data_IF_176439133444
#
_entry.id   IF_176439133444
#
_cell.length_a   1.000
_cell.length_b   1.000
_cell.length_c   1.000
_cell.angle_alpha   90.00
_cell.angle_beta   90.00
_cell.angle_gamma   90.00
#
_symmetry.space_group_name_H-M   'P 1'
#
loop_
_entity.id
_entity.type
_entity.pdbx_description
1 polymer ?
#
# COMPACT_ATOMS: atom_id res chain seq x y z
N UNK A 1 -25.06 4.46 -6.55
CA UNK A 1 -23.93 4.33 -6.09
C UNK A 1 -22.85 2.98 -6.69
N UNK A 2 -21.89 2.93 -7.64
CA UNK A 2 -21.42 2.16 -7.92
C UNK A 2 -20.88 0.86 -6.73
N UNK A 3 -21.07 0.09 -6.72
CA UNK A 3 -20.44 -0.45 -5.43
C UNK A 3 -18.82 -1.07 -6.18
N UNK A 4 -18.04 0.02 -5.80
CA UNK A 4 -16.21 -0.55 -6.68
C UNK A 4 -15.66 -1.64 -6.25
N UNK A 5 -15.77 -1.82 -5.06
CA UNK A 5 -14.71 -3.12 -3.82
C UNK A 5 -15.14 -4.61 -4.96
N UNK A 6 -16.14 -4.70 -5.01
CA UNK A 6 -16.29 -6.33 -6.53
C UNK A 6 -15.21 -5.72 -7.36
N UNK A 7 -15.46 -5.11 -8.31
CA UNK A 7 -14.84 -4.60 -9.08
C UNK A 7 -12.93 -4.63 -9.17
N UNK A 8 -13.00 -4.06 -7.73
CA UNK A 8 -11.30 -4.21 -7.25
C UNK A 8 -10.61 -5.63 -6.45
N UNK A 9 -12.12 -6.54 -6.18
CA UNK A 9 -11.40 -7.65 -6.10
C UNK A 9 -11.51 -8.75 -7.41
N UNK A 10 -12.16 -8.43 -8.22
CA UNK A 10 -12.44 -9.08 -9.54
C UNK A 10 -11.03 -8.87 -10.09
N UNK A 11 -10.47 -7.46 -10.48
CA UNK A 11 -8.84 -6.70 -11.02
C UNK A 11 -8.06 -7.62 -10.15
N UNK A 12 -7.89 -7.53 -8.67
CA UNK A 12 -6.77 -8.08 -8.16
C UNK A 12 -6.93 -9.54 -8.05
N UNK A 13 -8.11 -10.21 -8.10
CA UNK A 13 -8.12 -11.85 -8.78
C UNK A 13 -7.53 -12.23 -10.13
N UNK A 14 -7.93 -11.11 -11.10
CA UNK A 14 -7.28 -11.78 -12.20
C UNK A 14 -5.74 -11.29 -12.51
N UNK A 15 -5.22 -10.47 -11.57
CA UNK A 15 -4.12 -10.06 -11.71
C UNK A 15 -2.85 -11.36 -10.83
N UNK A 16 -3.48 -11.29 -9.83
CA UNK A 16 -2.41 -12.18 -9.16
C UNK A 16 -3.14 -13.34 -8.35
N UNK A 17 -4.16 -13.62 -9.19
CA UNK A 17 -4.97 -15.24 -8.67
C UNK A 17 -5.94 -15.41 -7.47
N UNK A 18 -6.40 -16.51 -7.29
CA UNK A 18 -7.37 -16.82 -6.03
C UNK A 18 -6.37 -16.36 -4.60
N UNK A 19 -7.24 -15.61 -3.73
CA UNK A 19 -6.79 -15.27 -2.60
C UNK A 19 -6.58 -16.37 -1.68
N UNK A 20 -5.99 -16.56 -0.74
CA UNK A 20 -5.86 -17.60 -0.04
C UNK A 20 -6.24 -17.57 1.37
N UNK A 21 -5.90 -16.16 1.47
CA UNK A 21 -6.52 -15.85 2.97
C UNK A 21 -6.94 -14.60 3.01
N UNK A 22 -7.81 -13.82 4.15
CA UNK A 22 -8.29 -12.91 4.08
C UNK A 22 -8.86 -12.18 5.74
N UNK A 23 -8.75 -10.63 5.93
CA UNK A 23 -8.75 -10.76 7.06
C UNK A 23 -9.48 -9.24 7.33
N UNK A 24 -10.57 -9.00 7.96
CA UNK A 24 -11.19 -7.96 8.62
C UNK A 24 -10.54 -6.77 9.43
N UNK A 25 -10.63 -5.77 9.00
CA UNK A 25 -10.54 -4.75 10.34
C UNK A 25 -11.37 -3.68 10.10
N UNK A 26 -11.99 -3.28 11.64
CA UNK A 26 -12.75 -2.03 11.76
C UNK A 26 -12.36 -1.30 12.45
N UNK A 27 -12.41 0.07 12.01
CA UNK A 27 -11.77 1.02 12.96
C UNK A 27 -12.87 1.88 13.46
N UNK A 28 -13.57 2.49 13.86
CA UNK A 28 -14.16 3.22 14.88
C UNK A 28 -14.58 4.57 13.85
N UNK A 29 -15.39 5.18 13.24
CA UNK A 29 -16.12 5.72 12.53
C UNK A 29 -15.20 5.40 10.89
N UNK A 30 -14.86 4.20 10.73
CA UNK A 30 -14.29 3.62 9.09
C UNK A 30 -15.06 2.81 8.42
N UNK A 31 -15.28 2.74 7.16
CA UNK A 31 -15.93 1.59 6.55
C UNK A 31 -15.05 0.35 6.86
N UNK A 32 -15.63 -0.80 6.64
CA UNK A 32 -14.94 -2.44 7.05
C UNK A 32 -13.55 -2.29 5.90
N UNK A 33 -12.21 -2.59 6.47
CA UNK A 33 -11.17 -2.66 5.67
C UNK A 33 -10.35 -4.18 5.76
N UNK A 34 -10.11 -4.56 3.96
CA UNK A 34 -9.79 -5.65 4.31
C UNK A 34 -8.72 -6.19 3.89
N UNK A 35 -7.85 -7.36 4.08
CA UNK A 35 -6.37 -7.19 3.31
C UNK A 35 -6.52 -8.88 2.73
N UNK A 36 -6.42 -9.11 1.67
CA UNK A 36 -6.40 -9.91 0.95
C UNK A 36 -4.72 -10.83 0.89
N UNK A 37 -4.65 -11.87 0.86
CA UNK A 37 -3.43 -13.21 0.79
C UNK A 37 -3.43 -13.26 -0.32
N UNK A 38 -2.29 -13.05 -1.30
CA UNK A 38 -2.12 -14.33 -2.67
C UNK A 38 -0.53 -14.67 -2.64
N UNK A 39 -0.47 -15.84 -3.04
CA UNK A 39 0.57 -16.49 -3.36
C UNK A 39 0.91 -16.66 -4.64
N UNK A 40 2.14 -16.45 -5.24
CA UNK A 40 2.87 -16.28 -6.16
C UNK A 40 3.90 -16.48 -6.37
N UNK A 41 4.72 -18.26 -6.94
CA UNK A 41 5.50 -19.08 -6.67
C UNK A 41 6.24 -18.45 -5.42
N UNK A 42 7.00 -17.89 -5.22
CA UNK A 42 7.97 -17.27 -4.02
C UNK A 42 7.65 -16.16 -3.43
N UNK A 43 6.69 -15.52 -3.86
CA UNK A 43 6.17 -14.11 -2.96
C UNK A 43 4.79 -14.49 -2.73
N UNK A 44 4.32 -13.97 -1.30
CA UNK A 44 3.71 -13.57 -0.90
C UNK A 44 3.20 -12.37 -1.47
N UNK A 45 2.03 -11.61 -1.75
CA UNK A 45 1.42 -10.64 -1.88
C UNK A 45 -0.12 -10.21 -0.56
N UNK A 46 0.14 -9.11 -0.25
CA UNK A 46 -0.88 -8.38 0.66
C UNK A 46 -1.43 -7.21 0.06
N UNK A 47 -2.51 -7.47 -0.62
CA UNK A 47 -3.39 -6.49 -1.01
C UNK A 47 -4.73 -5.70 0.16
N UNK A 48 -4.60 -4.34 -0.12
CA UNK A 48 -5.76 -3.80 0.72
C UNK A 48 -7.23 -3.80 -0.07
N UNK A 49 -8.41 -4.07 0.57
CA UNK A 49 -9.48 -3.98 -0.11
C UNK A 49 -10.75 -3.05 0.64
N UNK A 50 -10.97 -2.00 0.09
CA UNK A 50 -11.90 -1.21 0.96
C UNK A 50 -11.41 0.66 1.01
N UNK A 51 -10.00 1.37 0.72
CA UNK A 51 -9.79 1.83 0.57
C UNK A 51 -9.88 2.56 -0.39
N UNK A 52 -10.05 2.13 -1.37
CA UNK A 52 -10.81 2.67 -2.78
C UNK A 52 -12.52 2.64 -2.67
N UNK A 53 -13.28 2.59 -1.88
CA UNK A 53 -14.68 2.45 -1.38
C UNK A 53 -15.06 3.70 -1.56
N UNK A 54 -14.18 4.66 -0.61
CA UNK A 54 -14.65 6.73 -0.88
C UNK A 54 -13.34 7.17 -1.69
N UNK A 55 -13.35 8.03 -2.17
CA UNK A 55 -12.36 9.08 -3.08
C UNK A 55 -11.38 10.12 -1.47
N UNK A 56 -10.19 9.67 -1.87
CA UNK A 56 -9.18 10.48 -1.03
C UNK A 56 -9.93 11.88 -1.26
N UNK A 57 -9.76 12.81 0.06
CA UNK A 57 -10.34 14.20 -0.24
C UNK A 57 -8.70 14.47 -0.28
N UNK A 58 -9.33 16.15 -1.43
CA UNK A 58 -8.27 17.25 -1.20
C UNK A 58 -8.15 18.02 0.17
N UNK A 59 -7.12 18.23 0.87
CA UNK A 59 -7.20 18.60 1.89
C UNK A 59 -7.17 19.90 2.16
N UNK A 60 -7.01 20.73 0.47
CA UNK A 60 -7.61 22.05 -0.01
C UNK A 60 -8.70 22.86 -0.15
N UNK A 61 -9.55 21.79 -0.62
CA UNK A 61 -11.06 21.66 -0.50
C UNK A 61 -11.69 22.05 0.17
N UNK A 62 -12.48 23.06 -0.09
CA UNK A 62 -13.70 23.80 0.88
C UNK A 62 -14.88 22.49 1.67
N UNK A 63 -15.36 21.39 0.95
CA UNK A 63 -16.12 20.43 0.68
C UNK A 63 -15.00 19.12 0.26
N UNK A 64 -15.59 17.78 1.11
CA UNK A 64 -15.30 17.08 0.37
C UNK A 64 -16.35 16.27 -0.68
N UNK A 65 -15.76 16.17 -2.38
CA UNK A 65 -16.62 15.36 -3.04
C UNK A 65 -17.04 13.96 -2.53
N UNK A 66 -18.27 13.38 -2.65
CA UNK A 66 -18.20 12.05 -2.31
C UNK A 66 -18.51 10.99 -3.36
N UNK A 67 -17.46 11.79 -4.77
CA UNK A 67 -17.57 11.07 -5.51
C UNK A 67 -16.45 11.12 -6.72
N UNK A 68 -15.87 12.38 -6.43
CA UNK A 68 -14.90 12.78 -7.46
C UNK A 68 -13.48 12.48 -6.70
N UNK A 69 -12.75 12.40 -6.95
CA UNK A 69 -11.19 12.60 -6.82
C UNK A 69 -10.53 10.78 -6.14
N UNK A 70 -8.88 11.24 -6.00
CA UNK A 70 -8.43 9.94 -6.68
C UNK A 70 -8.89 8.21 -5.31
N UNK A 71 -8.54 7.48 -5.90
CA UNK A 71 -8.87 6.32 -5.13
C UNK A 71 -7.82 5.04 -4.89
N UNK A 72 -7.56 4.18 -4.27
CA UNK A 72 -6.08 3.21 -4.25
C UNK A 72 -6.43 2.46 -3.66
N UNK A 73 -5.64 1.27 -3.71
CA UNK A 73 -5.23 -0.09 -3.46
C UNK A 73 -4.05 0.01 -2.83
N UNK A 74 -3.75 -0.51 -1.57
CA UNK A 74 -1.85 -0.66 -1.69
C UNK A 74 -1.64 -2.20 -1.60
N UNK A 75 -0.48 -2.56 -2.53
CA UNK A 75 -0.12 -4.04 -2.49
C UNK A 75 1.54 -3.58 -1.73
N UNK A 76 1.36 -5.14 -0.84
CA UNK A 76 3.10 -5.24 -0.18
C UNK A 76 3.42 -6.49 -0.54
N UNK A 77 4.00 -6.39 -1.34
CA UNK A 77 4.68 -7.83 -1.97
C UNK A 77 6.19 -8.30 -0.73
N UNK A 78 6.36 -9.71 -0.41
CA UNK A 78 7.64 -9.97 0.45
C UNK A 78 7.71 -11.51 0.23
N UNK A 79 8.74 -11.87 -0.04
CA UNK A 79 9.38 -13.68 -0.33
C UNK A 79 8.75 -14.13 1.59
N UNK A 80 8.19 -15.52 0.97
CA UNK A 80 8.14 -16.20 2.58
C UNK A 80 9.42 -16.83 2.86
N UNK A 81 9.09 -16.96 4.45
CA UNK A 81 10.79 -17.25 5.22
C UNK A 81 10.40 -17.08 6.55
N UNK A 82 11.00 -17.16 7.61
CA UNK A 82 11.14 -17.03 8.79
C UNK A 82 10.34 -16.16 9.70
N UNK A 83 9.96 -15.43 8.73
CA UNK A 83 9.34 -13.89 9.38
C UNK A 83 8.10 -14.16 8.95
N UNK A 84 7.28 -13.78 10.31
CA UNK A 84 5.69 -13.95 10.40
C UNK A 84 5.14 -12.19 10.11
N UNK A 85 5.11 -12.74 8.53
CA UNK A 85 4.86 -11.63 7.76
C UNK A 85 3.77 -11.42 7.65
N UNK A 86 2.23 -12.54 7.96
CA UNK A 86 0.99 -12.18 8.11
C UNK A 86 0.43 -11.23 9.28
N UNK A 87 1.22 -10.79 10.30
CA UNK A 87 1.15 -9.45 11.07
C UNK A 87 1.20 -8.41 10.32
N UNK A 88 1.16 -8.48 9.32
CA UNK A 88 1.48 -6.91 8.44
C UNK A 88 -0.04 -7.20 7.87
N UNK A 89 -1.40 -7.50 8.08
CA UNK A 89 -2.94 -7.43 8.14
C UNK A 89 -3.35 -6.16 8.83
N UNK A 90 -2.94 -5.57 9.80
CA UNK A 90 -3.39 -5.01 10.74
C UNK A 90 -2.46 -3.54 10.63
N UNK A 91 -1.10 -3.77 10.71
CA UNK A 91 -0.35 -2.13 9.56
C UNK A 91 -0.81 -1.95 8.38
N UNK A 92 -1.37 -2.81 7.44
CA UNK A 92 -1.89 -2.72 6.17
C UNK A 92 -3.35 -1.72 6.25
N UNK A 93 -3.95 -2.63 7.05
CA UNK A 93 -5.02 -2.24 7.29
C UNK A 93 -5.36 -0.60 8.04
N UNK A 94 -3.94 -0.41 8.97
CA UNK A 94 -4.24 1.34 9.13
C UNK A 94 -4.14 2.29 8.15
N UNK A 95 -2.47 1.88 7.16
CA UNK A 95 -2.18 2.24 6.06
C UNK A 95 -3.42 2.95 5.35
N UNK A 96 -4.07 1.74 5.19
CA UNK A 96 -5.35 2.14 4.17
C UNK A 96 -6.47 2.58 4.49
N UNK A 97 -6.83 3.02 6.01
CA UNK A 97 -7.40 3.69 6.54
C UNK A 97 -6.43 5.31 6.68
N UNK A 98 -5.88 5.47 6.57
CA UNK A 98 -4.92 6.74 6.88
C UNK A 98 -5.97 8.00 5.92
N UNK A 99 -6.44 7.72 4.64
CA UNK A 99 -7.26 9.02 3.95
C UNK A 99 -8.43 9.51 4.87
N UNK A 100 -9.01 8.49 5.05
CA UNK A 100 -10.22 8.47 6.18
C UNK A 100 -9.90 8.98 7.65
N UNK A 101 -8.90 8.82 7.91
CA UNK A 101 -8.77 9.19 9.25
C UNK A 101 -7.52 10.23 9.72
N UNK A 102 -7.09 10.39 8.59
CA UNK A 102 -5.58 11.69 8.26
C UNK A 102 -5.76 12.65 7.38
N UNK A 103 -6.62 12.84 6.71
CA UNK A 103 -7.63 13.38 5.15
C UNK A 103 -6.64 13.43 4.39
N UNK A 104 -5.62 12.39 4.43
CA UNK A 104 -4.20 12.59 3.22
C UNK A 104 -4.71 12.07 1.93
N UNK A 105 -3.99 12.39 0.59
CA UNK A 105 -3.90 11.66 -0.27
C UNK A 105 -2.43 11.15 -0.74
N UNK A 106 -2.90 9.72 -0.78
CA UNK A 106 -1.77 8.93 -0.78
C UNK A 106 -1.35 8.51 -2.13
N UNK A 107 -0.24 8.92 -2.83
CA UNK A 107 0.22 9.38 -3.65
C UNK A 107 2.01 8.38 -3.94
N UNK A 108 2.12 8.15 -5.43
CA UNK A 108 3.74 7.87 -5.47
C UNK A 108 4.40 8.73 -5.03
N UNK A 109 5.45 8.62 -4.57
CA UNK A 109 6.81 8.84 -3.75
C UNK A 109 6.08 9.28 -2.33
N UNK A 110 5.29 9.65 -1.96
CA UNK A 110 4.67 9.41 -0.24
C UNK A 110 5.15 8.13 0.36
N UNK A 111 5.47 8.38 1.73
CA UNK A 111 5.76 7.85 2.96
C UNK A 111 4.91 7.52 3.93
N UNK A 112 4.49 6.58 4.20
CA UNK A 112 3.06 6.58 4.90
C UNK A 112 4.03 5.55 6.35
N UNK A 113 3.52 6.29 7.50
CA UNK A 113 4.41 5.50 8.90
C UNK A 113 3.56 5.09 9.91
N UNK A 114 4.18 3.57 10.07
CA UNK A 114 2.92 2.97 10.89
C UNK A 114 3.17 3.15 12.54
N UNK A 115 4.58 3.64 12.62
CA UNK A 115 5.36 4.03 14.11
C UNK A 115 5.87 3.37 14.72
N UNK A 116 5.53 1.78 14.32
CA UNK A 116 6.06 0.25 14.96
C UNK A 116 6.35 -0.58 13.73
N UNK A 117 7.22 -2.09 13.94
CA UNK A 117 7.81 -2.70 12.80
C UNK A 117 6.35 -3.35 12.13
N UNK A 118 6.52 -3.34 10.65
CA UNK A 118 5.25 -4.19 9.78
C UNK A 118 5.02 -5.25 10.11
N UNK A 119 5.90 -6.26 10.88
CA UNK A 119 5.51 -7.25 11.48
C UNK A 119 6.63 -7.53 12.50
N UNK A 120 6.71 -8.41 13.49
CA UNK A 120 7.68 -8.70 15.01
C UNK A 120 8.71 -9.18 14.12
N UNK A 121 9.62 -8.35 14.29
CA UNK A 121 11.10 -8.74 14.20
C UNK A 121 11.38 -7.70 12.96
N UNK A 122 10.92 -6.95 11.75
CA UNK A 122 11.16 -6.04 10.95
C UNK A 122 11.91 -5.30 11.10
N UNK A 123 12.67 -4.98 10.43
CA UNK A 123 13.45 -3.75 10.67
C UNK A 123 12.71 -2.48 9.76
N UNK A 124 11.53 -2.03 9.17
CA UNK A 124 10.75 -1.52 8.63
C UNK A 124 9.55 -1.09 9.76
N UNK A 125 9.58 0.11 9.64
CA UNK A 125 8.37 1.25 10.28
C UNK A 125 7.72 1.83 9.82
N UNK A 126 8.13 2.05 7.82
CA UNK A 126 7.28 2.67 7.25
C UNK A 126 7.58 2.13 5.80
N UNK A 127 6.61 2.56 4.87
CA UNK A 127 7.10 2.29 3.46
C UNK A 127 6.88 3.57 2.68
N UNK A 128 7.41 3.18 1.43
CA UNK A 128 7.60 4.26 0.22
C UNK A 128 6.08 3.81 -0.86
N UNK A 129 5.65 4.63 -0.99
CA UNK A 129 4.32 4.34 -1.88
C UNK A 129 4.82 4.72 -3.47
N UNK A 130 4.82 3.72 -4.12
CA UNK A 130 5.90 3.70 -5.74
C UNK A 130 4.50 3.69 -6.56
N UNK A 131 4.94 3.84 -7.78
CA UNK A 131 4.12 3.97 -9.11
C UNK A 131 3.22 2.59 -9.39
N UNK A 132 1.93 3.08 -9.69
CA UNK A 132 1.14 1.79 -9.83
C UNK A 132 1.37 1.29 -11.77
N UNK A 133 0.34 0.64 -11.86
CA UNK A 133 0.37 -0.15 -13.03
C UNK A 133 1.34 -0.98 -13.40
N UNK A 134 1.95 -1.02 -12.67
CA UNK A 134 2.93 -2.53 -13.10
C UNK A 134 2.36 -4.07 -12.64
N UNK A 135 2.38 -4.09 -11.26
CA UNK A 135 1.79 -5.35 -10.97
C UNK A 135 0.25 -5.64 -11.07
N UNK A 136 -0.40 -4.29 -10.57
CA UNK A 136 -1.90 -4.27 -11.09
C UNK A 136 -2.04 -3.38 -11.46
N UNK A 137 -2.81 -3.37 -13.37
CA UNK A 137 -3.09 -2.72 -13.93
C UNK A 137 -4.39 -1.89 -13.06
N UNK A 138 -4.44 -0.30 -13.57
CA UNK A 138 -5.19 0.29 -12.90
C UNK A 138 -6.64 0.26 -13.37
N UNK A 139 -7.69 -0.09 -12.63
CA UNK A 139 -8.92 -0.40 -12.75
C UNK A 139 -10.22 1.33 -13.08
N UNK A 140 -9.78 1.50 -14.52
CA UNK A 140 -10.90 2.89 -15.00
C UNK A 140 -12.23 2.52 -14.85
N UNK A 141 -12.70 3.69 -13.79
CA UNK A 141 -14.72 3.59 -13.44
C UNK A 141 -15.49 4.45 -14.47
N UNK A 142 -16.21 4.58 -14.85
CA UNK A 142 -17.29 5.49 -15.46
C UNK A 142 -17.36 6.52 -14.58
N UNK A 143 -17.39 7.54 -15.96
CA UNK A 143 -17.19 8.91 -15.32
C UNK A 143 -18.39 9.32 -14.42
N UNK A 144 -18.26 10.14 -13.51
CA UNK A 144 -17.22 10.48 -12.69
C UNK A 144 -16.34 10.43 -12.13
N UNK A 145 -16.14 9.14 -11.99
CA UNK A 145 -14.91 8.25 -11.11
C UNK A 145 -14.19 8.40 -11.38
N UNK A 146 -13.06 8.47 -10.59
CA UNK A 146 -11.82 8.56 -11.07
C UNK A 146 -11.18 6.99 -10.77
N UNK A 147 -10.42 6.45 -11.50
CA UNK A 147 -9.77 5.23 -11.17
C UNK A 147 -8.93 4.46 -10.61
N UNK A 148 -9.33 3.52 -10.01
CA UNK A 148 -8.43 2.74 -8.62
C UNK A 148 -6.98 2.48 -9.21
N UNK A 149 -6.73 3.01 -8.24
CA UNK A 149 -4.97 2.78 -8.53
C UNK A 149 -4.64 1.84 -7.52
N UNK A 150 -3.57 0.82 -7.77
CA UNK A 150 -2.75 0.11 -7.05
C UNK A 150 -1.43 0.03 -6.95
N UNK A 151 -1.26 0.82 -5.81
CA UNK A 151 0.06 1.28 -5.50
C UNK A 151 1.12 0.58 -4.72
N UNK A 152 2.15 -0.24 -5.28
CA UNK A 152 2.86 -1.13 -4.47
C UNK A 152 3.85 -0.14 -3.23
N UNK A 153 3.84 -0.70 -1.98
CA UNK A 153 4.40 -0.61 -0.94
C UNK A 153 5.74 -1.19 -1.11
N UNK A 154 6.44 -0.26 -1.12
CA UNK A 154 8.10 -1.02 -0.83
C UNK A 154 8.67 -0.08 0.51
N UNK A 155 9.10 -1.33 2.03
CA UNK A 155 9.21 -1.11 3.11
C UNK A 155 10.43 -0.52 3.06
N UNK A 156 10.95 0.36 3.98
CA UNK A 156 11.69 1.41 4.45
C UNK A 156 12.27 1.17 5.87
N UNK A 157 13.67 1.01 5.74
CA UNK A 157 14.12 1.46 6.95
C UNK A 157 14.37 2.55 7.96
N UNK A 158 14.04 3.06 9.42
CA UNK A 158 14.13 4.13 9.42
C UNK A 158 15.37 5.24 9.04
N UNK A 159 16.38 4.58 8.88
CA UNK A 159 17.79 5.21 8.25
C UNK A 159 17.14 5.57 7.03
N UNK A 160 16.16 4.71 6.01
CA UNK A 160 16.34 4.89 4.51
C UNK A 160 14.96 5.80 4.23
N UNK A 161 14.19 6.48 5.48
CA UNK A 161 13.07 6.88 5.68
C UNK A 161 13.44 8.46 5.74
N UNK A 162 14.34 8.97 6.71
CA UNK A 162 15.39 9.75 7.11
C UNK A 162 15.89 10.25 6.08
N UNK A 163 16.68 9.42 5.05
CA UNK A 163 17.63 9.97 4.01
C UNK A 163 16.79 10.14 2.46
N UNK A 164 15.26 9.93 2.66
CA UNK A 164 14.25 10.21 1.64
C UNK A 164 13.78 11.74 1.48
N UNK A 165 13.82 11.88 3.18
CA UNK A 165 13.47 13.23 3.83
C UNK A 165 14.53 14.41 2.85
N UNK A 166 15.38 13.60 3.14
CA UNK A 166 16.35 15.01 2.40
C UNK A 166 16.72 15.03 1.04
N UNK A 167 16.61 13.52 0.63
CA UNK A 167 17.03 13.54 -1.13
C UNK A 167 16.38 12.91 -2.10
N UNK A 168 14.75 13.16 -1.27
CA UNK A 168 13.77 12.71 -2.41
C UNK A 168 13.84 11.03 -2.68
N UNK A 169 12.30 11.09 -3.06
CA UNK A 169 11.61 9.33 -3.31
C UNK A 169 12.68 8.55 -4.11
N UNK A 170 12.72 9.27 -5.54
CA UNK A 170 13.31 9.08 -6.57
C UNK A 170 14.92 8.56 -6.56
N UNK A 171 15.36 9.68 -5.80
CA UNK A 171 16.83 9.19 -5.24
C UNK A 171 17.02 7.86 -4.43
N UNK A 172 16.18 8.00 -3.65
CA UNK A 172 16.35 6.29 -2.58
C UNK A 172 16.49 5.03 -3.58
N UNK A 173 15.24 5.26 -4.29
CA UNK A 173 14.93 3.96 -5.17
C UNK A 173 16.18 4.22 -6.36
N UNK A 174 16.48 4.80 -6.85
CA UNK A 174 17.43 4.50 -7.89
C UNK A 174 18.84 4.07 -6.83
N UNK A 175 18.93 4.42 -5.68
CA UNK A 175 20.07 3.66 -4.74
C UNK A 175 19.49 2.30 -4.54
N UNK A 176 18.46 2.22 -4.23
CA UNK A 176 18.01 0.09 -4.11
C UNK A 176 18.58 0.03 -5.18
N UNK A 177 18.21 0.52 -6.93
CA UNK A 177 18.29 -0.29 -7.46
C UNK A 177 19.81 -0.32 -7.77
N UNK A 178 20.61 0.37 -7.39
CA UNK A 178 22.39 0.85 -7.63
C UNK A 178 22.68 -0.44 -6.65
N UNK A 179 21.88 -0.89 -6.02
CA UNK A 179 22.66 -2.00 -5.12
C UNK A 179 22.14 -3.14 -5.32
N UNK A 180 20.80 -3.68 -5.88
CA UNK A 180 20.70 -4.31 -5.88
C UNK A 180 19.57 -4.94 -5.15
N UNK A 181 18.99 -3.97 -4.22
CA UNK A 181 18.56 -4.22 -2.77
C UNK A 181 17.05 -4.83 -3.26
N UNK A 182 16.77 -6.41 -2.60
CA UNK A 182 15.95 -7.14 -2.72
C UNK A 182 14.65 -6.51 -1.56
N UNK A 183 14.02 -5.37 -2.29
CA UNK A 183 12.33 -5.07 -1.71
C UNK A 183 11.97 -5.60 -0.85
N UNK A 184 11.95 -7.00 -0.92
CA UNK A 184 10.63 -7.78 -0.94
C UNK A 184 11.16 -8.77 0.49
N UNK A 185 12.76 -8.84 0.79
CA UNK A 185 13.56 -9.69 1.38
C UNK A 185 12.97 -9.07 2.69
N UNK A 186 11.66 -9.70 4.23
CA UNK A 186 11.45 -9.45 4.99
C UNK A 186 12.31 -9.44 6.00
N UNK A 187 13.57 -9.82 5.88
CA UNK A 187 14.57 -9.14 6.75
C UNK A 187 15.77 -8.56 6.19
N UNK A 188 15.79 -7.58 4.77
CA UNK A 188 16.57 -7.20 4.71
C UNK A 188 17.41 -5.85 5.24
N UNK A 189 18.71 -5.45 5.71
CA UNK A 189 18.89 -4.59 5.83
C UNK A 189 18.77 -3.20 5.45
N UNK A 190 19.04 -1.94 5.72
CA UNK A 190 18.95 -0.67 4.77
C UNK A 190 20.27 -0.83 4.20
N UNK A 191 19.75 -0.27 2.64
CA UNK A 191 21.00 -0.03 1.59
C UNK A 191 21.67 1.31 2.03
N UNK A 192 22.82 0.73 1.26
CA UNK A 192 24.26 1.87 2.18
C UNK A 192 23.54 3.33 1.94
N UNK A 193 23.65 4.16 2.46
CA UNK A 193 23.60 5.12 2.41
C UNK A 193 24.49 6.69 2.30
N UNK A 194 25.66 6.31 2.61
CA UNK A 194 26.79 6.96 2.75
C UNK A 194 27.47 6.94 1.35
#
# INVERSE_FOLDING_TARGET
>A
MVDVLPLVEARLRSALGEPDARAAVTFLGTDRLEVLRFHEGDVVRYATLGMSAQPMSDPTAMLADPVEGPRAELVLSVRPGASDTDKVLRPLAVLAASPQVEGVVVAPGSSLDVGEPLWPGAPFTSVLVAEPGGLVEDLDLDEPLDPVRFLPLLPMTPNEAAWKRVHGAQALQERWLTNGTDLRDPSRRSVPLD
#
